data_IF_627110375463
#
_entry.id   IF_627110375463
#
_cell.length_a   1.000
_cell.length_b   1.000
_cell.length_c   1.000
_cell.angle_alpha   90.00
_cell.angle_beta   90.00
_cell.angle_gamma   90.00
#
_symmetry.space_group_name_H-M   'P 1'
#
loop_
_entity.id
_entity.type
_entity.pdbx_description
1 polymer ?
#
# COMPACT_ATOMS: atom_id res chain seq x y z
N UNK A 1 -26.96 -4.67 -5.26
CA UNK A 1 -25.39 -4.81 -6.23
C UNK A 1 -25.31 -5.91 -5.55
N UNK A 2 -25.25 -6.74 -6.95
CA UNK A 2 -24.62 -8.57 -6.49
C UNK A 2 -22.94 -8.32 -6.45
N UNK A 3 -22.37 -6.98 -6.88
CA UNK A 3 -20.28 -7.20 -7.13
C UNK A 3 -20.27 -5.74 -6.53
N UNK A 4 -19.28 -5.47 -5.97
CA UNK A 4 -18.57 -4.31 -5.93
C UNK A 4 -16.92 -4.06 -6.20
N UNK A 5 -16.57 -3.61 -7.05
CA UNK A 5 -14.66 -3.48 -7.49
C UNK A 5 -14.63 -2.14 -6.59
N UNK A 6 -13.44 -2.09 -5.84
CA UNK A 6 -13.55 -0.72 -4.80
C UNK A 6 -11.56 -0.50 -4.98
N UNK A 7 -11.31 0.55 -4.94
CA UNK A 7 -9.81 0.67 -4.58
C UNK A 7 -9.76 1.51 -3.55
N UNK A 8 -9.49 0.97 -2.43
CA UNK A 8 -9.28 1.84 -1.14
C UNK A 8 -7.83 0.64 -0.15
N UNK A 9 -7.76 1.53 1.15
CA UNK A 9 -7.09 1.02 2.07
C UNK A 9 -8.34 0.03 2.80
N UNK A 10 -7.27 -1.10 3.05
CA UNK A 10 -8.39 -1.80 4.55
C UNK A 10 -7.86 -1.85 5.46
N UNK A 11 -8.90 -1.75 7.01
CA UNK A 11 -10.16 -1.94 6.72
C UNK A 11 -10.57 -0.73 6.25
N UNK A 12 -11.70 -1.14 5.42
CA UNK A 12 -12.73 0.33 5.01
C UNK A 12 -14.08 0.49 5.39
N UNK A 13 -14.44 1.67 6.27
CA UNK A 13 -15.82 1.60 6.72
C UNK A 13 -16.79 1.50 5.81
N UNK A 14 -16.92 1.62 4.37
CA UNK A 14 -17.88 1.02 3.68
C UNK A 14 -18.01 -0.37 3.53
N UNK A 15 -17.08 -1.43 3.51
CA UNK A 15 -17.01 -2.26 3.55
C UNK A 15 -17.23 -3.36 5.02
N UNK A 16 -17.30 -2.24 6.06
CA UNK A 16 -17.47 -2.62 7.29
C UNK A 16 -18.56 -2.43 7.42
N UNK A 17 -19.21 -1.75 7.20
CA UNK A 17 -20.69 -1.09 7.36
C UNK A 17 -21.78 -2.31 6.67
N UNK A 18 -21.45 -2.61 5.33
CA UNK A 18 -22.19 -3.41 4.77
C UNK A 18 -22.11 -4.77 5.27
N UNK A 19 -20.90 -4.95 6.07
CA UNK A 19 -20.66 -6.75 6.30
C UNK A 19 -21.00 -6.45 8.09
N UNK A 20 -21.21 -5.86 8.28
CA UNK A 20 -22.20 -5.76 9.64
C UNK A 20 -23.91 -5.98 9.37
N UNK A 21 -23.89 -5.70 8.34
CA UNK A 21 -25.40 -5.73 8.23
C UNK A 21 -25.90 -7.02 6.89
N UNK A 22 -24.97 -7.11 6.35
CA UNK A 22 -25.26 -8.75 5.22
C UNK A 22 -23.97 -9.15 5.40
N UNK A 23 -24.75 -10.56 4.39
CA UNK A 23 -23.38 -11.91 4.75
C UNK A 23 -22.94 -11.20 3.23
N UNK A 24 -21.39 -10.93 3.24
CA UNK A 24 -20.33 -10.13 1.96
C UNK A 24 -19.37 -10.99 1.67
N UNK A 25 -18.59 -11.78 0.58
CA UNK A 25 -17.74 -11.86 0.67
C UNK A 25 -16.67 -11.48 -0.43
N UNK A 26 -15.50 -11.44 0.23
CA UNK A 26 -14.43 -10.65 -0.56
C UNK A 26 -14.14 -12.09 -1.84
N UNK A 27 -14.05 -11.41 -2.86
CA UNK A 27 -13.25 -12.53 -4.07
C UNK A 27 -12.24 -12.23 -3.99
N UNK A 28 -11.09 -13.29 -4.26
CA UNK A 28 -9.64 -13.60 -4.44
C UNK A 28 -9.05 -13.08 -5.54
N UNK A 29 -7.66 -12.47 -5.80
CA UNK A 29 -7.30 -12.55 -7.30
C UNK A 29 -6.45 -13.22 -6.83
N UNK A 30 -6.52 -14.46 -7.74
CA UNK A 30 -5.57 -15.60 -7.35
C UNK A 30 -3.85 -15.15 -7.96
N UNK A 31 -3.16 -15.74 -7.78
CA UNK A 31 -1.69 -15.46 -7.94
C UNK A 31 -1.32 -15.16 -9.71
N UNK A 32 -2.12 -16.19 -10.65
CA UNK A 32 -1.97 -16.25 -11.80
C UNK A 32 -2.82 -15.05 -12.27
N UNK A 33 -3.24 -14.62 -11.95
CA UNK A 33 -4.39 -13.29 -12.59
C UNK A 33 -3.37 -11.74 -11.85
N UNK A 34 -3.18 -12.60 -10.71
CA UNK A 34 -2.09 -10.97 -9.90
C UNK A 34 -0.76 -11.12 -10.83
N UNK A 35 -0.38 -11.96 -11.34
CA UNK A 35 0.91 -12.23 -12.28
C UNK A 35 0.34 -11.51 -13.77
N UNK A 36 -0.51 -11.97 -13.97
CA UNK A 36 -0.77 -11.46 -15.40
C UNK A 36 -1.16 -9.78 -15.42
N UNK A 37 -1.34 -9.92 -14.44
CA UNK A 37 -1.70 -7.58 -14.05
C UNK A 37 -0.65 -7.19 -14.04
N UNK A 38 0.26 -7.47 -13.09
CA UNK A 38 1.38 -6.74 -13.16
C UNK A 38 2.41 -6.87 -13.84
N UNK A 39 2.51 -7.90 -14.92
CA UNK A 39 3.21 -8.10 -15.72
C UNK A 39 2.54 -7.05 -17.23
N UNK A 40 1.09 -6.61 -16.93
CA UNK A 40 0.65 -5.70 -18.10
C UNK A 40 0.39 -3.89 -17.39
N UNK A 41 0.92 -4.18 -15.85
CA UNK A 41 0.49 -2.98 -15.39
C UNK A 41 1.72 -2.76 -14.17
N UNK A 42 2.73 -2.76 -13.93
CA UNK A 42 3.82 -2.84 -13.11
C UNK A 42 3.87 -1.76 -11.78
N UNK A 43 2.97 -1.29 -11.72
CA UNK A 43 2.45 -0.62 -10.58
C UNK A 43 1.52 -1.03 -9.58
N UNK A 44 1.10 -2.23 -10.06
CA UNK A 44 0.18 -3.20 -8.99
C UNK A 44 1.40 -3.83 -8.24
N UNK A 45 0.69 -4.56 -7.03
CA UNK A 45 1.78 -5.32 -6.00
C UNK A 45 0.61 -6.30 -5.70
N UNK A 46 1.25 -7.09 -5.45
CA UNK A 46 0.37 -8.70 -4.62
C UNK A 46 -0.22 -7.67 -2.99
N UNK A 47 -1.02 -8.89 -2.91
CA UNK A 47 -0.96 -8.34 -1.16
C UNK A 47 -2.10 -9.03 -0.34
N UNK A 48 -2.34 -9.18 0.62
CA UNK A 48 -3.26 -9.92 1.79
C UNK A 48 -3.93 -9.23 2.22
N UNK A 49 -5.37 -9.45 2.11
CA UNK A 49 -6.14 -8.50 3.11
C UNK A 49 -6.17 -9.60 4.29
N UNK A 50 -5.76 -10.13 5.24
CA UNK A 50 -5.43 -10.74 6.73
C UNK A 50 -6.77 -11.16 7.47
N UNK A 51 -7.07 -12.09 7.88
CA UNK A 51 -7.98 -12.83 8.39
C UNK A 51 -8.65 -11.57 9.58
N UNK A 52 -9.57 -11.64 9.57
CA UNK A 52 -10.51 -10.75 10.66
C UNK A 52 -10.63 -9.34 10.60
N UNK A 53 -10.19 -8.54 9.27
CA UNK A 53 -9.88 -7.34 8.71
C UNK A 53 -11.65 -7.00 8.62
N UNK A 54 -12.36 -8.04 8.75
CA UNK A 54 -14.09 -7.64 8.20
C UNK A 54 -14.79 -8.49 9.33
N UNK A 55 -16.02 -8.09 9.38
CA UNK A 55 -16.74 -9.04 10.67
C UNK A 55 -17.37 -10.00 9.39
N UNK A 56 -17.55 -11.37 9.67
CA UNK A 56 -17.39 -13.02 9.29
C UNK A 56 -16.19 -13.52 8.21
N UNK A 57 -14.96 -12.82 8.46
CA UNK A 57 -13.89 -12.65 7.13
C UNK A 57 -12.52 -13.61 8.57
N UNK A 58 -13.03 -15.00 8.65
CA UNK A 58 -12.12 -15.93 9.20
C UNK A 58 -10.57 -16.72 8.43
N UNK A 59 -10.62 -15.85 7.12
CA UNK A 59 -9.60 -16.25 6.29
C UNK A 59 -8.95 -15.19 5.75
N UNK A 60 -7.55 -15.73 4.69
CA UNK A 60 -6.53 -14.00 4.25
C UNK A 60 -7.41 -14.71 3.34
N UNK A 61 -7.58 -13.29 2.41
CA UNK A 61 -7.79 -13.03 0.89
C UNK A 61 -6.23 -12.54 0.19
N UNK A 62 -6.15 -13.22 -0.75
CA UNK A 62 -5.14 -12.28 -1.79
C UNK A 62 -5.91 -11.61 -2.97
N UNK A 63 -5.24 -10.71 -2.78
CA UNK A 63 -5.52 -9.61 -3.99
C UNK A 63 -4.64 -8.75 -4.10
N UNK A 64 -4.54 -7.51 -5.40
CA UNK A 64 -3.90 -7.01 -5.62
C UNK A 64 -3.86 -5.46 -5.01
N UNK A 65 -3.47 -4.53 -4.86
CA UNK A 65 -3.41 -3.05 -4.43
C UNK A 65 -2.27 -2.36 -5.48
N UNK A 66 -1.80 -0.96 -5.29
CA UNK A 66 -1.48 -0.08 -5.99
C UNK A 66 -1.05 1.11 -4.30
N UNK A 67 0.45 1.16 -4.41
CA UNK A 67 0.99 1.78 -3.46
C UNK A 67 1.01 3.37 -3.60
N UNK A 68 0.18 3.73 -2.75
CA UNK A 68 1.10 5.06 -2.31
C UNK A 68 2.06 5.96 -2.46
N UNK A 69 2.36 6.86 -3.36
CA UNK A 69 3.68 7.34 -3.59
C UNK A 69 3.54 9.18 -3.35
N UNK A 70 4.64 9.29 -2.83
CA UNK A 70 5.17 10.53 -2.44
C UNK A 70 5.88 11.10 -3.69
N UNK A 71 5.20 12.17 -4.48
CA UNK A 71 5.71 12.52 -6.07
C UNK A 71 6.66 13.46 -5.80
N UNK A 72 7.50 13.99 -6.22
CA UNK A 72 8.31 15.70 -5.78
C UNK A 72 8.33 16.03 -7.32
N UNK A 73 8.15 17.32 -7.24
CA UNK A 73 8.65 18.61 -8.65
C UNK A 73 9.90 18.46 -8.90
N UNK A 74 10.30 19.19 -10.03
CA UNK A 74 11.67 19.32 -10.90
C UNK A 74 12.30 20.03 -9.65
N UNK A 75 11.78 21.37 -8.80
CA UNK A 75 12.30 21.99 -7.59
C UNK A 75 13.10 21.37 -6.50
N UNK A 76 12.77 19.77 -6.20
CA UNK A 76 13.11 19.47 -5.30
C UNK A 76 14.72 18.48 -5.70
N UNK A 77 15.43 19.49 -5.47
CA UNK A 77 17.20 18.62 -5.58
C UNK A 77 17.54 17.31 -4.44
N UNK A 78 18.33 17.23 -5.13
CA UNK A 78 18.80 15.63 -4.08
C UNK A 78 19.32 15.33 -2.52
N UNK A 79 19.86 16.60 -2.09
CA UNK A 79 19.90 17.30 -0.88
C UNK A 79 18.21 16.86 -0.38
N UNK A 80 17.53 17.55 -0.61
CA UNK A 80 16.05 18.50 -0.08
C UNK A 80 15.48 17.05 0.01
N UNK A 81 15.33 15.99 -1.37
CA UNK A 81 14.22 14.46 -1.57
C UNK A 81 15.40 13.88 -0.43
N UNK A 82 16.98 13.64 0.17
CA UNK A 82 17.26 12.88 0.86
C UNK A 82 16.79 13.45 2.34
N UNK A 83 16.64 14.59 2.74
CA UNK A 83 16.58 15.16 3.81
C UNK A 83 15.17 15.08 3.72
N UNK A 84 13.98 15.11 3.26
CA UNK A 84 12.13 14.58 3.13
C UNK A 84 12.19 13.06 3.44
N UNK A 85 13.05 12.23 3.06
CA UNK A 85 13.34 10.44 3.09
C UNK A 85 13.61 10.63 4.08
N UNK A 86 14.67 10.37 4.73
CA UNK A 86 15.21 10.73 6.09
C UNK A 86 14.35 11.14 7.16
N UNK A 87 13.68 11.98 7.20
CA UNK A 87 12.83 12.53 7.95
C UNK A 87 11.50 11.58 8.14
N UNK A 88 11.08 10.84 6.73
CA UNK A 88 9.71 10.39 6.90
C UNK A 88 10.39 8.74 7.74
N UNK A 89 11.04 8.37 7.08
CA UNK A 89 11.84 7.17 7.66
C UNK A 89 12.34 7.39 9.05
N UNK A 90 12.79 8.14 9.57
CA UNK A 90 13.58 8.45 10.93
C UNK A 90 12.20 8.89 11.97
N UNK A 91 10.92 8.98 11.60
CA UNK A 91 9.94 9.51 12.50
C UNK A 91 8.78 8.15 12.56
N UNK A 92 9.19 7.07 11.87
CA UNK A 92 8.26 6.18 11.52
C UNK A 92 7.26 6.23 12.74
N UNK A 93 7.33 5.99 14.32
CA UNK A 93 6.99 5.83 15.62
C UNK A 93 5.47 7.05 15.58
N UNK A 94 6.27 7.76 15.03
CA UNK A 94 5.16 9.01 14.78
C UNK A 94 3.64 8.79 14.21
N UNK A 95 4.30 8.60 12.97
CA UNK A 95 3.56 8.04 11.43
C UNK A 95 2.35 6.91 11.94
N UNK A 96 3.14 6.15 12.78
CA UNK A 96 2.41 4.81 13.26
C UNK A 96 1.35 5.24 14.61
N UNK A 97 1.87 6.27 15.41
CA UNK A 97 0.58 6.89 16.40
C UNK A 97 -0.24 7.60 15.76
N UNK A 98 -0.19 8.74 14.55
CA UNK A 98 -1.46 9.17 13.92
C UNK A 98 -2.08 8.57 13.25
N UNK A 99 -2.05 7.33 12.82
CA UNK A 99 -2.68 6.14 12.00
C UNK A 99 -2.53 4.79 11.70
N UNK A 100 -3.07 3.89 11.80
CA UNK A 100 -3.11 2.88 11.98
C UNK A 100 -2.25 2.16 10.88
N UNK A 101 -2.54 2.72 9.29
CA UNK A 101 -1.64 3.09 7.98
C UNK A 101 -0.14 2.76 8.63
N UNK A 102 0.26 3.59 9.40
CA UNK A 102 1.24 4.40 9.61
C UNK A 102 1.62 2.78 9.79
N UNK A 103 1.57 1.54 10.02
CA UNK A 103 2.46 0.59 10.14
C UNK A 103 2.88 0.07 8.88
N UNK A 104 1.84 0.20 7.89
CA UNK A 104 2.20 -0.49 6.79
C UNK A 104 3.88 0.56 6.14
N UNK A 105 3.91 1.81 6.65
CA UNK A 105 5.29 2.34 6.16
C UNK A 105 6.31 1.46 6.36
N UNK A 106 7.19 0.82 5.91
CA UNK A 106 8.05 0.05 6.33
C UNK A 106 9.55 0.47 4.68
N UNK A 107 10.91 0.62 5.05
CA UNK A 107 11.69 1.08 4.31
C UNK A 107 11.98 -0.14 3.63
N UNK A 108 11.61 -1.54 3.51
CA UNK A 108 11.76 -2.79 2.54
C UNK A 108 10.61 -3.11 1.18
N UNK A 109 9.55 -2.14 1.78
CA UNK A 109 8.55 -2.57 0.56
C UNK A 109 8.72 -0.91 0.21
N UNK A 110 9.36 0.25 0.60
CA UNK A 110 9.64 1.59 -0.10
C UNK A 110 9.40 1.79 -1.26
N UNK A 111 10.26 0.77 -2.44
CA UNK A 111 10.25 0.59 -3.69
C UNK A 111 9.58 -0.02 -4.35
N UNK A 112 8.86 -0.52 -3.66
CA UNK A 112 7.47 -1.66 -4.50
C UNK A 112 6.91 -0.73 -5.19
N UNK A 113 5.90 -1.18 -6.56
CA UNK A 113 4.78 -0.67 -7.17
C UNK A 113 5.34 0.66 -7.86
N UNK A 114 6.25 1.08 -7.83
CA UNK A 114 7.21 2.69 -8.39
C UNK A 114 7.27 2.40 -9.88
N UNK A 115 5.92 3.35 -10.09
CA UNK A 115 6.03 3.78 -11.52
C UNK A 115 6.76 4.99 -12.25
N UNK A 116 7.63 5.72 -11.70
CA UNK A 116 8.77 7.14 -11.33
C UNK A 116 9.91 6.63 -11.03
N UNK A 117 11.14 7.21 -11.64
CA UNK A 117 12.36 7.20 -11.72
C UNK A 117 12.25 7.72 -10.13
N UNK A 118 12.94 7.42 -8.92
CA UNK A 118 13.30 7.47 -7.80
C UNK A 118 14.10 8.84 -7.31
N UNK A 119 13.96 10.01 -6.79
CA UNK A 119 14.61 10.87 -6.78
C UNK A 119 16.13 10.73 -6.02
N UNK A 120 17.32 11.03 -6.44
CA UNK A 120 18.65 10.55 -6.44
C UNK A 120 19.65 10.72 -4.58
N UNK A 121 18.43 11.86 -4.33
CA UNK A 121 18.87 11.94 -2.65
C UNK A 121 17.81 11.04 -2.17
N UNK A 122 16.73 10.58 -2.57
CA UNK A 122 15.75 9.82 -2.20
C UNK A 122 16.67 8.06 -1.90
N UNK A 123 17.38 7.99 -3.18
CA UNK A 123 18.04 6.67 -3.47
C UNK A 123 19.30 6.81 -2.27
N UNK A 124 19.81 7.27 -2.49
CA UNK A 124 20.64 7.39 -1.93
C UNK A 124 20.30 7.29 -0.17
N UNK A 125 19.56 7.86 0.39
CA UNK A 125 18.88 7.09 1.94
C UNK A 125 19.06 5.64 1.77
N UNK A 126 17.86 5.43 0.96
CA UNK A 126 17.78 3.76 0.76
C UNK A 126 19.01 3.02 1.22
N UNK A 127 20.06 3.13 -0.13
CA UNK A 127 21.46 2.47 0.16
C UNK A 127 22.32 2.54 1.18
N UNK A 128 21.84 3.99 2.12
CA UNK A 128 22.64 3.56 3.57
C UNK A 128 22.29 2.51 4.46
N UNK A 129 23.36 1.80 4.78
CA UNK A 129 23.36 0.97 5.81
C UNK A 129 22.87 1.02 7.20
#
# INVERSE_FOLDING_TARGET
VDVAVLTAGYPTASVQDIASQNPVRLLPVEDKIADALIAQYPFYTKTVIPAGTYAGFDETVPSVSVMAMLVAGPSVNDDLGYSITKAIFGNLDRLRAAHAVGKQIVKESAKSGMSLPMNAGAEKYFNEK
#
